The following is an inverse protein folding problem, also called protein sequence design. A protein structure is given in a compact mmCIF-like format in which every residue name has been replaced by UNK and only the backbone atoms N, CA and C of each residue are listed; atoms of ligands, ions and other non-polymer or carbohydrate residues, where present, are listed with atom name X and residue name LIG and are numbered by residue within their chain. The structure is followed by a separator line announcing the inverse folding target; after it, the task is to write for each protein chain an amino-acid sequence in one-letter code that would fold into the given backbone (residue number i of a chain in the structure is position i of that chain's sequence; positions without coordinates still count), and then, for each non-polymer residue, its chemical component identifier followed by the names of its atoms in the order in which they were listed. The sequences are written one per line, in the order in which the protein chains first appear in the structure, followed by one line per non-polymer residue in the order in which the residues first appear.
data_IF_083976138963
#
_entry.id   IF_083976138963
#
_cell.length_a   1.000
_cell.length_b   1.000
_cell.length_c   1.000
_cell.angle_alpha   90.00
_cell.angle_beta   90.00
_cell.angle_gamma   90.00
#
_symmetry.space_group_name_H-M   'P 1'
#
loop_
_entity.id
_entity.type
_entity.pdbx_description
1 polymer ?
#
# COMPACT_ATOMS: atom_id res chain seq x y z
N UNK A 1 -3.70 15.38 -18.44
CA UNK A 1 -4.79 14.95 -18.56
C UNK A 1 -4.26 13.32 -18.62
N UNK A 2 -5.13 12.36 -17.76
CA UNK A 2 -4.30 11.06 -17.45
C UNK A 2 -3.73 10.25 -18.16
N UNK A 3 -2.75 10.06 -18.67
CA UNK A 3 -1.62 9.48 -19.43
C UNK A 3 -1.17 7.81 -19.24
N UNK A 4 -2.30 6.91 -19.67
CA UNK A 4 -2.38 5.19 -19.62
C UNK A 4 -1.48 5.42 -21.05
N UNK A 5 -0.79 4.11 -20.34
CA UNK A 5 -0.06 3.48 -21.95
C UNK A 5 0.04 2.60 -21.94
N UNK A 6 -0.76 1.46 -22.95
CA UNK A 6 -0.83 0.30 -23.21
C UNK A 6 1.09 0.37 -23.89
N UNK A 7 1.95 -0.63 -23.02
CA UNK A 7 3.18 -0.98 -23.30
C UNK A 7 3.39 -2.38 -24.16
N UNK A 8 2.48 -3.28 -24.13
CA UNK A 8 2.47 -4.69 -24.79
C UNK A 8 0.71 -4.89 -25.32
N UNK A 9 0.83 -5.86 -26.54
CA UNK A 9 -0.92 -5.70 -27.27
C UNK A 9 -1.36 -5.35 -27.43
N UNK A 10 -2.12 -5.59 -28.13
CA UNK A 10 -3.21 -4.75 -29.04
C UNK A 10 -4.74 -4.95 -28.30
N UNK A 11 -5.07 -4.21 -27.06
CA UNK A 11 -6.62 -4.47 -26.66
C UNK A 11 -7.56 -3.46 -27.52
N UNK A 12 -8.76 -3.91 -27.30
CA UNK A 12 -9.69 -3.42 -28.29
C UNK A 12 -9.95 -2.36 -27.09
N UNK A 13 -11.10 -1.70 -27.32
CA UNK A 13 -10.95 -0.03 -26.91
C UNK A 13 -12.02 -0.93 -25.83
N UNK A 14 -12.76 -1.65 -25.54
CA UNK A 14 -13.98 -2.16 -24.74
C UNK A 14 -13.28 -3.09 -23.89
N UNK A 15 -12.06 -3.99 -23.96
CA UNK A 15 -11.36 -4.19 -22.75
C UNK A 15 -10.73 -3.27 -22.09
N UNK A 16 -10.10 -2.28 -23.11
CA UNK A 16 -9.44 -0.87 -22.46
C UNK A 16 -10.68 -0.53 -21.29
N UNK A 17 -11.34 -0.12 -21.81
CA UNK A 17 -12.48 0.64 -20.99
C UNK A 17 -12.77 -0.27 -19.83
N UNK A 18 -12.70 -1.49 -20.17
CA UNK A 18 -13.74 -2.39 -19.43
C UNK A 18 -12.33 -2.45 -17.96
N UNK A 19 -10.80 -2.68 -17.90
CA UNK A 19 -9.91 -2.54 -17.29
C UNK A 19 -10.18 -0.97 -16.48
N UNK A 20 -9.68 -0.13 -17.13
CA UNK A 20 -10.58 1.61 -16.70
C UNK A 20 -11.43 1.40 -15.52
N UNK A 21 -12.43 0.84 -16.34
CA UNK A 21 -13.55 0.95 -14.75
C UNK A 21 -13.27 -0.13 -13.95
N UNK A 22 -12.62 -0.88 -13.79
CA UNK A 22 -12.13 -1.77 -12.85
C UNK A 22 -10.97 -1.13 -12.01
N UNK A 23 -9.98 -0.61 -12.83
CA UNK A 23 -9.20 0.45 -11.89
C UNK A 23 -10.08 1.52 -11.17
N UNK A 24 -10.46 2.25 -11.40
CA UNK A 24 -11.46 3.67 -11.08
C UNK A 24 -12.57 2.65 -9.79
N UNK A 25 -13.31 1.66 -10.14
CA UNK A 25 -14.04 1.34 -9.30
C UNK A 25 -13.45 1.01 -8.09
N UNK A 26 -12.00 0.29 -7.70
CA UNK A 26 -11.13 -0.22 -6.92
C UNK A 26 -10.56 1.13 -6.66
N UNK A 27 -9.96 1.90 -6.99
CA UNK A 27 -9.87 3.38 -6.53
C UNK A 27 -10.65 3.80 -5.60
N UNK A 28 -11.96 4.55 -6.26
CA UNK A 28 -13.17 4.58 -5.33
C UNK A 28 -13.65 4.21 -3.83
N UNK A 29 -13.36 2.54 -4.23
CA UNK A 29 -13.58 1.90 -2.75
C UNK A 29 -12.47 1.50 -2.06
N UNK A 30 -11.33 1.92 -2.16
CA UNK A 30 -10.52 2.34 -1.57
C UNK A 30 -9.86 3.82 -0.85
N UNK A 31 -10.63 4.88 -1.28
CA UNK A 31 -10.99 6.41 -1.12
C UNK A 31 -12.17 6.14 -0.09
N UNK A 32 -13.33 5.36 -0.02
CA UNK A 32 -14.56 4.78 0.90
C UNK A 32 -13.82 4.43 1.62
N UNK A 33 -13.10 3.47 1.76
CA UNK A 33 -12.38 2.59 2.91
C UNK A 33 -11.68 3.56 3.48
N UNK A 34 -10.93 4.48 3.32
CA UNK A 34 -10.24 5.00 3.94
C UNK A 34 -11.09 6.55 4.76
N UNK A 35 -12.10 7.06 4.16
CA UNK A 35 -12.87 7.69 4.20
C UNK A 35 -14.30 7.55 6.24
N UNK A 36 -14.41 5.86 5.93
CA UNK A 36 -14.96 5.36 6.52
C UNK A 36 -13.71 4.87 8.24
N UNK A 37 -12.63 4.53 7.43
CA UNK A 37 -11.38 4.28 8.88
C UNK A 37 -11.48 6.11 9.31
N UNK A 38 -11.31 7.05 8.69
CA UNK A 38 -11.37 8.24 9.83
C UNK A 38 -12.49 8.81 10.50
N UNK A 39 -13.90 8.03 9.70
CA UNK A 39 -15.13 8.51 10.84
C UNK A 39 -15.01 7.23 12.05
N UNK A 40 -14.13 5.95 11.34
CA UNK A 40 -14.11 5.04 12.81
C UNK A 40 -13.15 5.53 14.25
N UNK A 41 -13.79 5.86 15.72
CA UNK A 41 -13.19 6.12 16.35
C UNK A 41 -12.34 4.84 17.13
N UNK A 42 -11.75 4.11 16.88
CA UNK A 42 -10.69 3.01 16.94
C UNK A 42 -9.68 3.31 17.13
N UNK A 43 -8.78 2.57 17.99
CA UNK A 43 -7.07 2.77 18.01
C UNK A 43 -6.60 3.10 16.79
N UNK A 44 -5.76 3.50 16.09
CA UNK A 44 -5.05 3.33 14.97
C UNK A 44 -4.47 1.70 14.53
N UNK A 45 -4.86 1.21 14.02
CA UNK A 45 -3.76 -0.20 13.40
C UNK A 45 -2.41 0.37 13.83
N UNK A 46 -1.34 -1.03 14.11
CA UNK A 46 0.12 -0.94 14.53
C UNK A 46 0.42 -0.85 13.01
N UNK A 47 0.01 -0.79 12.16
CA UNK A 47 0.46 -1.17 10.92
C UNK A 47 0.03 0.24 10.23
N UNK A 48 -0.71 1.38 10.73
CA UNK A 48 -0.78 2.56 10.18
C UNK A 48 -0.46 3.70 10.87
N UNK A 49 -0.40 3.57 12.17
CA UNK A 49 0.01 4.31 13.27
C UNK A 49 1.03 4.99 12.77
N UNK A 50 1.10 5.83 12.41
CA UNK A 50 2.47 7.19 12.05
C UNK A 50 3.14 7.24 12.72
N UNK A 51 2.79 7.57 14.13
CA UNK A 51 3.52 8.01 15.74
C UNK A 51 5.26 6.86 15.40
N UNK A 52 4.51 5.40 15.34
CA UNK A 52 5.12 4.29 15.26
C UNK A 52 6.23 4.27 14.13
N UNK A 53 6.20 4.78 13.05
CA UNK A 53 6.72 5.04 11.75
C UNK A 53 7.88 5.89 11.98
N UNK A 54 7.52 7.13 12.98
CA UNK A 54 8.43 7.89 13.77
C UNK A 54 9.17 7.65 14.64
N UNK A 55 9.25 6.46 14.99
CA UNK A 55 10.12 6.49 16.50
C UNK A 55 11.92 6.31 15.65
N UNK A 56 12.88 6.33 16.49
CA UNK A 56 14.25 5.81 15.75
C UNK A 56 14.02 4.35 15.64
N UNK A 57 14.77 3.94 14.39
CA UNK A 57 15.06 2.04 14.81
C UNK A 57 16.18 1.85 15.64
N UNK A 58 16.18 0.95 15.91
CA UNK A 58 17.48 0.60 17.01
C UNK A 58 18.27 0.17 15.93
N UNK A 59 19.39 0.87 16.40
CA UNK A 59 20.87 0.40 15.07
C UNK A 59 21.40 -0.71 15.71
N UNK A 60 21.59 -1.85 14.29
CA UNK A 60 22.02 -3.23 14.96
C UNK A 60 23.72 -2.79 15.43
N UNK A 61 23.82 -3.67 16.36
CA UNK A 61 25.24 -3.80 16.46
C UNK A 61 26.36 -4.78 15.65
N UNK A 62 27.84 -4.68 15.90
CA UNK A 62 28.76 -4.76 14.59
C UNK A 62 28.44 -6.24 14.08
N UNK A 63 27.87 -6.86 15.09
CA UNK A 63 27.75 -8.49 14.58
C UNK A 63 26.15 -8.84 14.43
N UNK A 64 25.27 -8.30 14.96
CA UNK A 64 24.02 -8.17 14.78
C UNK A 64 23.23 -9.15 13.45
N UNK A 65 23.77 -8.71 12.59
CA UNK A 65 23.24 -9.95 10.73
C UNK A 65 24.30 -10.90 11.07
N UNK A 66 25.47 -10.90 11.58
CA UNK A 66 25.98 -12.33 12.12
C UNK A 66 25.52 -13.34 13.18
N UNK A 67 24.61 -13.17 13.78
CA UNK A 67 24.17 -13.70 15.22
C UNK A 67 22.91 -13.61 15.14
N UNK A 68 22.42 -13.04 13.99
CA UNK A 68 20.90 -13.16 14.07
C UNK A 68 20.29 -14.75 13.99
N UNK A 69 21.08 -15.60 13.15
CA UNK A 69 20.42 -16.92 12.83
C UNK A 69 20.75 -18.12 14.07
N UNK A 70 21.63 -17.47 15.35
CA UNK A 70 21.71 -18.50 16.23
C UNK A 70 20.77 -18.84 16.81
N UNK A 71 20.97 -20.29 17.43
CA UNK A 71 19.89 -20.94 18.39
C UNK A 71 20.34 -19.83 19.55
N UNK A 72 19.00 -19.39 20.15
CA UNK A 72 18.91 -18.87 21.47
C UNK A 72 19.21 -20.19 22.82
#
# INVERSE_FOLDING_TARGET
MSEFQVLHGQPTPEELATVLAVVQARAAAGQAALDAAATASGPASAWTDRARAMHPLPRPGAHAWRTSGWAR
#
